data_IF_886001259312
#
_entry.id   IF_886001259312
#
_cell.length_a   1.000
_cell.length_b   1.000
_cell.length_c   1.000
_cell.angle_alpha   90.00
_cell.angle_beta   90.00
_cell.angle_gamma   90.00
#
_symmetry.space_group_name_H-M   'P 1'
#
loop_
_entity.id
_entity.type
_entity.pdbx_description
1 polymer ?
#
# COMPACT_ATOMS: atom_id res chain seq x y z
N UNK A 1 -24.97 -3.24 -5.37
CA UNK A 1 -24.12 -2.74 -4.76
C UNK A 1 -23.53 -1.75 -5.20
N UNK A 2 -23.69 -0.74 -5.78
CA UNK A 2 -22.39 -0.21 -6.71
C UNK A 2 -21.91 1.31 -5.86
N UNK A 3 -20.10 0.80 -5.71
CA UNK A 3 -19.57 1.83 -5.16
C UNK A 3 -19.13 2.76 -5.66
N UNK A 4 -18.78 3.83 -5.81
CA UNK A 4 -18.00 4.32 -6.58
C UNK A 4 -16.66 4.86 -6.70
N UNK A 5 -15.62 4.18 -7.38
CA UNK A 5 -14.13 4.22 -6.90
C UNK A 5 -13.48 5.38 -6.72
N UNK A 6 -14.39 6.41 -6.89
CA UNK A 6 -13.97 7.76 -5.86
C UNK A 6 -13.56 7.62 -4.73
N UNK A 7 -14.09 6.70 -3.85
CA UNK A 7 -14.16 6.71 -2.47
C UNK A 7 -13.09 5.74 -2.26
N UNK A 8 -12.14 4.94 -3.37
CA UNK A 8 -10.78 4.05 -2.61
C UNK A 8 -9.65 4.96 -3.69
N UNK A 9 -10.12 6.15 -4.51
CA UNK A 9 -8.57 6.79 -4.48
C UNK A 9 -8.41 8.11 -3.87
N UNK A 10 -6.97 8.40 -3.99
CA UNK A 10 -6.76 9.89 -3.86
C UNK A 10 -6.09 10.82 -4.77
N UNK A 11 -6.66 12.26 -5.34
CA UNK A 11 -6.13 12.82 -6.31
C UNK A 11 -4.65 13.72 -5.27
N UNK A 12 -3.47 13.30 -6.54
CA UNK A 12 -2.10 14.02 -5.88
C UNK A 12 -2.11 15.50 -6.62
N UNK A 13 -2.65 16.15 -6.21
CA UNK A 13 -2.34 17.64 -7.38
C UNK A 13 -1.09 18.22 -7.84
N UNK A 14 0.12 17.50 -6.95
CA UNK A 14 1.45 17.64 -7.65
C UNK A 14 1.59 17.41 -8.82
N UNK A 15 0.98 16.01 -8.98
CA UNK A 15 0.95 15.35 -9.94
C UNK A 15 0.18 15.23 -11.05
N UNK A 16 -0.78 15.19 -11.12
CA UNK A 16 -2.18 15.25 -11.43
C UNK A 16 -2.70 13.43 -11.23
N UNK A 17 -1.84 12.73 -10.50
CA UNK A 17 -1.90 11.32 -10.03
C UNK A 17 -2.96 10.97 -9.80
N UNK A 18 -3.86 9.83 -9.75
CA UNK A 18 -4.51 9.29 -9.18
C UNK A 18 -3.92 8.14 -8.19
N UNK A 19 -3.96 7.50 -7.02
CA UNK A 19 -3.33 6.89 -6.06
C UNK A 19 -4.47 6.01 -5.36
N UNK A 20 -4.26 4.54 -4.71
CA UNK A 20 -4.95 4.44 -3.65
C UNK A 20 -5.27 4.94 -2.35
N UNK A 21 -6.21 5.19 -1.70
CA UNK A 21 -6.28 5.78 -0.68
C UNK A 21 -5.44 4.67 0.48
N UNK A 22 -5.27 5.48 1.77
CA UNK A 22 -4.56 4.88 2.72
C UNK A 22 -5.32 3.65 3.61
N UNK A 23 -6.30 3.42 3.41
CA UNK A 23 -7.03 2.13 3.96
C UNK A 23 -7.36 1.42 2.78
N UNK A 24 -7.23 1.65 1.06
CA UNK A 24 -7.14 0.45 0.39
C UNK A 24 -5.80 -0.06 0.39
N UNK A 25 -5.06 0.86 0.00
CA UNK A 25 -3.22 0.43 0.34
C UNK A 25 -3.35 -0.41 1.41
N UNK A 26 -3.62 -0.47 2.65
CA UNK A 26 -3.48 -1.43 3.89
C UNK A 26 -4.24 -2.28 3.61
N UNK A 27 -5.10 -2.51 2.88
CA UNK A 27 -5.77 -3.95 3.04
C UNK A 27 -4.86 -4.51 1.84
N UNK A 28 -5.26 -3.41 0.82
CA UNK A 28 -3.78 -4.72 -0.45
C UNK A 28 -2.65 -5.35 0.23
N UNK A 29 -1.96 -4.58 1.25
CA UNK A 29 -0.76 -5.21 1.97
C UNK A 29 -1.27 -6.60 3.07
N UNK A 30 -2.86 -6.42 3.47
CA UNK A 30 -3.10 -7.30 4.20
C UNK A 30 -3.31 -8.69 3.69
N UNK A 31 -3.71 -8.35 2.40
CA UNK A 31 -4.42 -9.43 1.22
C UNK A 31 -3.05 -10.26 0.71
N UNK A 32 -2.22 -9.34 0.85
CA UNK A 32 -1.07 -10.32 0.57
C UNK A 32 0.30 -10.91 1.35
N UNK A 33 -0.91 -11.23 2.55
CA UNK A 33 -0.34 -11.66 3.72
C UNK A 33 0.89 -10.72 4.57
N UNK A 34 0.69 -9.34 4.05
CA UNK A 34 1.80 -8.42 4.72
C UNK A 34 1.24 -7.73 5.82
N UNK A 35 1.68 -6.29 6.45
CA UNK A 35 1.00 -5.46 7.26
C UNK A 35 1.18 -4.09 6.82
N UNK A 36 0.58 -3.34 6.54
CA UNK A 36 0.82 -1.72 6.62
C UNK A 36 1.03 -0.84 7.70
N UNK A 37 1.96 -0.24 8.32
CA UNK A 37 1.78 1.13 9.57
C UNK A 37 2.14 2.06 9.81
N UNK A 38 0.91 2.78 9.60
CA UNK A 38 1.57 4.53 9.96
C UNK A 38 1.04 5.13 11.22
N UNK A 39 2.29 5.63 11.25
CA UNK A 39 2.50 6.41 12.56
C UNK A 39 2.70 7.74 12.53
N UNK A 40 2.50 8.69 13.46
CA UNK A 40 3.21 9.60 13.78
C UNK A 40 4.41 9.87 14.68
N UNK A 41 5.56 10.46 14.05
CA UNK A 41 6.37 10.45 15.38
C UNK A 41 6.72 12.00 15.26
N UNK A 42 6.83 12.41 16.59
CA UNK A 42 7.32 14.21 17.09
C UNK A 42 8.02 14.65 16.42
N UNK A 43 9.16 13.89 15.76
CA UNK A 43 10.56 14.11 14.97
C UNK A 43 10.75 14.00 13.80
N UNK A 44 9.76 12.81 13.35
CA UNK A 44 10.10 12.42 11.88
C UNK A 44 8.67 12.70 11.14
N UNK A 45 7.73 12.92 11.85
CA UNK A 45 6.91 13.20 10.96
C UNK A 45 5.49 11.70 10.85
N UNK A 46 5.27 12.08 9.60
CA UNK A 46 4.54 10.35 9.06
C UNK A 46 5.61 9.08 8.72
N UNK A 47 5.55 8.38 9.84
CA UNK A 47 6.16 7.30 9.33
C UNK A 47 5.61 5.63 8.77
N UNK A 48 6.02 5.13 7.82
CA UNK A 48 5.28 4.06 7.59
C UNK A 48 5.83 2.88 7.10
N UNK A 49 5.39 1.93 7.89
CA UNK A 49 5.90 0.28 8.09
C UNK A 49 5.92 -0.14 7.31
N UNK A 50 6.44 -1.06 6.17
CA UNK A 50 5.81 -2.19 5.93
C UNK A 50 6.14 -3.66 5.64
N UNK A 51 5.52 -4.57 6.24
CA UNK A 51 6.13 -5.73 6.86
C UNK A 51 5.50 -6.50 5.66
N UNK A 52 6.08 -7.31 4.98
CA UNK A 52 5.95 -8.75 3.88
C UNK A 52 6.15 -9.70 4.15
N UNK A 53 5.18 -11.12 4.08
CA UNK A 53 5.70 -12.40 4.88
C UNK A 53 7.13 -12.61 3.85
N UNK A 54 8.27 -13.12 4.25
CA UNK A 54 9.52 -13.94 4.13
C UNK A 54 9.07 -15.03 3.12
N UNK A 55 9.26 -14.78 1.69
CA UNK A 55 8.98 -16.10 1.34
C UNK A 55 10.01 -17.34 2.10
N UNK A 56 8.90 -18.51 2.48
CA UNK A 56 9.95 -19.95 3.14
C UNK A 56 9.51 -20.45 1.39
N UNK A 57 10.74 -20.56 0.97
CA UNK A 57 10.17 -20.91 -1.31
C UNK A 57 9.58 -22.12 -1.03
N UNK A 58 8.27 -22.26 -1.87
CA UNK A 58 8.43 -23.35 -2.78
C UNK A 58 8.62 -22.42 -4.38
N UNK A 59 9.72 -22.44 -4.61
CA UNK A 59 10.03 -21.31 -5.60
C UNK A 59 9.26 -21.13 -7.04
N UNK A 60 8.80 -19.90 -7.05
CA UNK A 60 8.37 -19.22 -8.43
C UNK A 60 8.91 -18.16 -8.35
N UNK A 61 10.01 -17.50 -9.66
CA UNK A 61 11.01 -16.42 -9.77
C UNK A 61 9.77 -15.37 -10.41
N UNK A 62 9.13 -14.67 -9.96
CA UNK A 62 9.00 -13.30 -10.63
C UNK A 62 9.58 -12.42 -11.26
N UNK A 63 10.08 -12.16 -12.28
CA UNK A 63 11.16 -11.70 -13.19
C UNK A 63 10.60 -9.98 -12.75
N UNK A 64 10.72 -9.21 -12.10
CA UNK A 64 10.35 -7.86 -12.44
C UNK A 64 11.32 -7.05 -13.69
N UNK A 65 10.83 -7.11 -14.74
CA UNK A 65 11.39 -5.86 -15.50
C UNK A 65 10.98 -4.69 -15.23
N UNK A 66 12.44 -4.22 -14.85
CA UNK A 66 12.71 -2.39 -14.77
C UNK A 66 11.79 -2.08 -16.44
#
# INVERSE_FOLDING_TARGET
NLKSIGHLLMFQPETGSLCLNLNVTKHLFQALGGKLIVRQRPQEGEVMTIFLPLEVRGGVNYEVKF
#
